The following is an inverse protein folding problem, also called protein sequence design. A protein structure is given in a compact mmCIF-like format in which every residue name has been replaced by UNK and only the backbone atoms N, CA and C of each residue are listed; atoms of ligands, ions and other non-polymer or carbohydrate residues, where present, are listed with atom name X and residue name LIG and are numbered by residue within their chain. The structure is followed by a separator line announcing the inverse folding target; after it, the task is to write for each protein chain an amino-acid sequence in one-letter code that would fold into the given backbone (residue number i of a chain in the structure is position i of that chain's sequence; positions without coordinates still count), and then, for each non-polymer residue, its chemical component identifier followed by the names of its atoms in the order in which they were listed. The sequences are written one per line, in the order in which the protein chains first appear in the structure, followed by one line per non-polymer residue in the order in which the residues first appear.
data_IF_004034516003
#
_entry.id   IF_004034516003
#
_cell.length_a   1.000
_cell.length_b   1.000
_cell.length_c   1.000
_cell.angle_alpha   90.00
_cell.angle_beta   90.00
_cell.angle_gamma   90.00
#
_symmetry.space_group_name_H-M   'P 1'
#
loop_
_entity.id
_entity.type
_entity.pdbx_description
1 polymer ?
#
# COMPACT_ATOMS: atom_id res chain seq x y z
N UNK A 1 -14.53 -9.65 8.52
CA UNK A 1 -13.76 -10.73 9.27
C UNK A 1 -12.81 -11.04 8.06
N UNK A 2 -11.53 -10.56 8.11
CA UNK A 2 -10.59 -11.03 6.91
C UNK A 2 -10.44 -12.09 6.80
N UNK A 3 -10.52 -13.28 5.70
CA UNK A 3 -10.03 -14.95 5.88
C UNK A 3 -8.68 -15.07 5.93
N UNK A 4 -7.71 -13.81 6.35
CA UNK A 4 -6.51 -14.17 6.96
C UNK A 4 -5.66 -13.13 7.90
N UNK A 5 -4.97 -13.31 8.49
CA UNK A 5 -4.63 -12.31 9.51
C UNK A 5 -3.52 -11.29 8.80
N UNK A 6 -2.89 -12.08 7.65
CA UNK A 6 -1.71 -11.27 6.99
C UNK A 6 -2.69 -10.88 5.68
N UNK A 7 -2.45 -9.27 5.56
CA UNK A 7 -2.98 -8.48 4.26
C UNK A 7 -2.59 -8.86 2.96
N UNK A 8 -1.47 -9.32 2.79
CA UNK A 8 -1.14 -9.76 1.86
C UNK A 8 -1.56 -11.56 1.48
N UNK A 9 -1.78 -12.27 2.18
CA UNK A 9 -2.56 -13.36 2.05
C UNK A 9 -3.98 -12.72 1.93
N UNK A 10 -4.31 -11.83 2.83
CA UNK A 10 -6.22 -11.97 2.95
C UNK A 10 -6.69 -11.37 0.90
N UNK A 11 -5.71 -10.14 0.62
CA UNK A 11 -5.92 -9.79 -0.73
C UNK A 11 -5.42 -10.67 -1.49
N UNK A 12 -4.17 -11.93 -1.63
CA UNK A 12 -4.32 -12.42 -2.86
C UNK A 12 -5.46 -13.34 -2.68
N UNK A 13 -5.72 -14.22 -1.84
CA UNK A 13 -7.10 -14.95 -1.75
C UNK A 13 -8.53 -13.76 -2.18
N UNK A 14 -8.64 -12.13 -1.70
CA UNK A 14 -10.16 -12.48 -2.35
C UNK A 14 -10.00 -12.24 -3.58
N UNK A 15 -9.09 -11.36 -4.41
CA UNK A 15 -8.37 -11.25 -5.80
C UNK A 15 -8.42 -12.33 -7.07
N UNK A 16 -8.14 -13.54 -6.15
CA UNK A 16 -7.72 -14.56 -6.93
C UNK A 16 -9.40 -15.35 -6.47
N UNK A 17 -10.09 -14.62 -5.53
CA UNK A 17 -11.39 -16.16 -5.54
C UNK A 17 -11.34 -17.35 -4.62
N UNK A 18 -10.58 -17.48 -3.97
CA UNK A 18 -9.41 -18.55 -3.09
C UNK A 18 -8.78 -18.60 -2.73
N UNK A 19 -9.17 -19.87 -1.43
CA UNK A 19 -8.70 -20.09 0.11
C UNK A 19 -6.62 -20.06 -0.87
N UNK A 20 -5.54 -19.64 -0.36
CA UNK A 20 -4.33 -19.72 -0.79
C UNK A 20 -3.32 -20.04 0.59
N UNK A 21 -4.17 -21.30 1.54
CA UNK A 21 -3.62 -22.06 2.16
C UNK A 21 -2.54 -23.49 1.46
N UNK A 22 -2.87 -23.41 0.19
CA UNK A 22 -1.59 -24.63 -0.67
C UNK A 22 -0.36 -23.91 -0.59
N UNK A 23 -0.03 -22.53 -0.56
CA UNK A 23 0.91 -22.31 -0.67
C UNK A 23 1.93 -22.71 0.69
N UNK A 24 1.58 -22.98 1.81
CA UNK A 24 2.07 -23.93 2.79
C UNK A 24 3.09 -25.17 2.24
N UNK A 25 2.40 -25.73 1.39
CA UNK A 25 2.40 -26.90 0.82
C UNK A 25 4.07 -26.82 -0.47
N UNK A 26 4.08 -25.33 -0.91
CA UNK A 26 5.26 -24.97 -2.07
C UNK A 26 6.09 -24.48 -1.57
N UNK A 27 6.00 -23.19 -0.60
CA UNK A 27 7.05 -23.07 0.05
C UNK A 27 7.56 -22.86 1.41
N UNK A 28 6.86 -23.65 1.88
CA UNK A 28 6.91 -23.99 3.57
C UNK A 28 5.91 -23.44 4.08
N UNK A 29 5.40 -23.85 5.32
CA UNK A 29 4.82 -22.99 6.65
C UNK A 29 5.25 -22.09 7.32
N UNK A 30 7.07 -21.96 7.25
CA UNK A 30 7.49 -20.74 8.22
C UNK A 30 8.27 -20.42 7.19
N UNK A 31 7.94 -20.16 5.40
CA UNK A 31 8.13 -19.03 4.69
C UNK A 31 8.20 -17.80 5.08
N UNK A 32 9.14 -17.38 4.70
CA UNK A 32 8.47 -15.49 4.84
C UNK A 32 8.67 -14.71 3.21
N UNK A 33 8.77 -15.90 2.33
CA UNK A 33 8.76 -15.21 1.31
C UNK A 33 6.95 -15.02 0.53
N UNK A 34 6.93 -13.71 0.75
CA UNK A 34 6.17 -13.04 -0.01
C UNK A 34 5.55 -12.70 -1.42
N UNK A 35 6.80 -12.77 -2.27
CA UNK A 35 6.81 -12.76 -3.69
C UNK A 35 5.61 -13.51 -4.19
N UNK A 36 5.25 -14.82 -4.41
CA UNK A 36 3.87 -15.75 -4.68
C UNK A 36 2.97 -14.46 -4.59
N UNK A 37 2.34 -14.23 -2.92
CA UNK A 37 1.02 -13.34 -3.03
C UNK A 37 1.28 -12.13 -3.44
N UNK A 38 1.95 -11.26 -3.61
CA UNK A 38 2.25 -10.12 -4.19
C UNK A 38 2.00 -10.29 -6.12
N UNK A 39 2.87 -11.02 -6.41
CA UNK A 39 2.60 -11.49 -7.89
C UNK A 39 1.03 -11.96 -7.86
N UNK A 40 0.02 -12.68 -7.15
CA UNK A 40 -0.94 -13.44 -7.28
C UNK A 40 -1.93 -11.96 -7.38
N UNK A 41 -1.50 -11.02 -6.58
CA UNK A 41 -2.37 -9.56 -5.78
C UNK A 41 -1.95 -8.63 -7.34
N UNK A 42 -0.82 -8.56 -7.74
CA UNK A 42 -0.72 -7.87 -9.26
C UNK A 42 -1.15 -8.51 -10.69
N UNK A 43 -1.52 -9.31 -10.49
CA UNK A 43 -2.09 -9.91 -12.13
C UNK A 43 -2.57 -10.96 -11.20
N UNK A 44 -4.05 -10.76 -10.99
CA UNK A 44 -4.87 -11.21 -10.16
C UNK A 44 -6.02 -11.76 -11.19
N UNK A 45 -7.25 -12.99 -10.62
CA UNK A 45 -8.19 -13.32 -11.62
C UNK A 45 -9.52 -12.48 -11.53
N UNK A 46 -9.41 -11.74 -10.44
CA UNK A 46 -10.61 -10.62 -10.94
C UNK A 46 -10.68 -9.59 -11.66
N UNK A 47 -9.55 -9.14 -11.42
CA UNK A 47 -9.39 -7.92 -12.99
C UNK A 47 -8.91 -9.03 -14.26
N UNK A 48 -8.47 -9.86 -14.36
CA UNK A 48 -8.56 -10.72 -15.70
C UNK A 48 -9.86 -11.35 -16.28
N UNK A 49 -10.53 -11.19 -15.20
CA UNK A 49 -12.34 -12.16 -15.72
C UNK A 49 -13.04 -10.26 -16.32
N UNK A 50 -13.09 -9.29 -15.24
CA UNK A 50 -13.03 -8.29 -15.82
C UNK A 50 -13.06 -7.55 -16.42
N UNK A 51 -11.38 -7.49 -17.18
CA UNK A 51 -10.67 -7.05 -18.63
C UNK A 51 -11.07 -7.80 -20.01
N UNK A 52 -11.73 -9.28 -19.15
CA UNK A 52 -12.25 -10.44 -20.48
C UNK A 52 -13.96 -10.28 -21.04
N UNK A 53 -14.12 -9.11 -20.13
CA UNK A 53 -15.75 -8.83 -20.51
C UNK A 53 -15.61 -6.97 -20.85
N UNK A 54 -14.09 -6.62 -21.32
CA UNK A 54 -14.16 -5.26 -21.98
C UNK A 54 -14.21 -4.74 -20.55
N UNK A 55 -13.69 -4.55 -19.13
CA UNK A 55 -13.45 -3.49 -18.15
C UNK A 55 -11.99 -3.32 -18.49
N UNK A 56 -11.92 -1.44 -18.35
CA UNK A 56 -10.65 -0.93 -17.83
C UNK A 56 -10.52 -1.20 -16.49
N UNK A 57 -8.89 -1.52 -15.83
CA UNK A 57 -8.92 -1.71 -14.60
C UNK A 57 -7.85 -0.26 -14.39
N UNK A 58 -8.56 0.39 -13.44
CA UNK A 58 -7.63 1.54 -12.82
C UNK A 58 -7.28 1.29 -11.38
N UNK A 59 -6.13 1.27 -10.94
CA UNK A 59 -5.46 1.53 -9.62
C UNK A 59 -4.71 2.43 -9.04
N UNK A 60 -5.20 2.62 -7.83
CA UNK A 60 -4.97 3.76 -6.96
C UNK A 60 -3.61 3.50 -6.24
N UNK A 61 -2.44 4.20 -6.36
CA UNK A 61 -1.12 3.97 -5.40
C UNK A 61 -1.36 3.79 -3.77
N UNK A 62 -1.33 2.81 -3.40
CA UNK A 62 -1.67 2.96 -2.04
C UNK A 62 -0.35 3.05 -1.29
N UNK A 63 1.10 3.24 -1.79
CA UNK A 63 2.49 2.97 -0.84
C UNK A 63 2.49 1.52 -0.39
N UNK A 64 1.81 0.86 0.06
CA UNK A 64 1.93 -0.83 0.12
C UNK A 64 2.07 -1.46 -0.70
N UNK A 65 3.22 -2.06 -0.74
CA UNK A 65 3.72 -3.00 -2.18
C UNK A 65 2.72 -3.62 -2.83
N UNK A 66 2.26 -4.43 -1.89
CA UNK A 66 1.40 -5.59 -2.56
C UNK A 66 0.44 -4.87 -3.61
N UNK A 67 -0.14 -3.53 -3.74
CA UNK A 67 -0.89 -2.97 -3.73
C UNK A 67 -0.67 -1.40 -4.62
N UNK A 68 1.06 -1.33 -4.52
CA UNK A 68 1.38 -0.05 -4.97
C UNK A 68 1.04 0.69 -6.54
N UNK A 69 1.30 -0.75 -7.02
CA UNK A 69 1.33 -0.65 -8.52
C UNK A 69 0.99 -1.89 -9.11
N UNK A 70 -0.35 -2.09 -9.90
CA UNK A 70 -0.72 -3.58 -10.44
C UNK A 70 -0.04 -3.71 -11.58
N UNK A 71 0.29 -4.65 -12.36
CA UNK A 71 0.74 -5.09 -13.95
C UNK A 71 -0.51 -5.26 -14.37
N UNK A 72 -1.34 -6.00 -14.21
CA UNK A 72 -2.51 -5.76 -14.63
C UNK A 72 -3.70 -4.74 -14.78
N UNK A 73 -3.11 -3.57 -14.62
CA UNK A 73 -3.81 -2.25 -14.50
C UNK A 73 -3.82 -1.40 -15.55
N UNK A 74 -4.63 -0.87 -16.08
CA UNK A 74 -4.22 -0.09 -17.60
C UNK A 74 -4.18 1.58 -17.07
N UNK A 75 -4.49 2.12 -15.87
CA UNK A 75 -3.38 3.06 -15.40
C UNK A 75 -3.46 2.66 -13.45
N UNK A 76 -1.80 3.24 -13.05
CA UNK A 76 -1.54 3.11 -12.27
C UNK A 76 -1.87 4.52 -11.98
N UNK A 77 -3.05 5.26 -10.71
CA UNK A 77 -2.71 7.01 -10.27
C UNK A 77 -2.44 7.23 -9.32
N UNK A 78 -2.41 8.22 -8.67
CA UNK A 78 -1.56 8.45 -7.70
C UNK A 78 -0.21 8.41 -7.46
N UNK A 79 0.66 7.47 -8.53
CA UNK A 79 2.27 7.43 -8.37
C UNK A 79 2.81 8.71 -8.13
N UNK A 80 3.60 8.58 -7.08
CA UNK A 80 4.44 9.77 -6.65
C UNK A 80 5.95 9.33 -7.76
N UNK A 81 6.07 10.15 -8.15
CA UNK A 81 7.58 10.13 -8.52
C UNK A 81 8.93 10.24 -7.32
N UNK A 82 9.32 8.52 -7.82
CA UNK A 82 10.20 7.43 -6.83
C UNK A 82 11.38 8.66 -7.16
N UNK A 83 12.09 9.31 -6.26
CA UNK A 83 13.54 10.17 -6.52
C UNK A 83 13.83 9.58 -5.23
N UNK A 84 14.02 7.67 -5.17
CA UNK A 84 14.36 7.39 -3.95
C UNK A 84 13.52 6.82 -2.84
N UNK A 85 13.33 5.76 -3.35
CA UNK A 85 12.33 4.87 -1.98
C UNK A 85 13.09 5.34 -0.54
N UNK A 86 11.68 5.47 0.29
CA UNK A 86 12.11 5.52 1.64
C UNK A 86 12.57 4.04 2.25
N UNK A 87 12.28 3.47 1.90
CA UNK A 87 12.98 1.83 2.32
C UNK A 87 14.38 1.39 2.05
N UNK A 88 14.96 2.19 0.75
CA UNK A 88 15.97 2.42 0.53
C UNK A 88 16.59 3.73 0.89
N UNK A 89 16.72 4.57 1.57
CA UNK A 89 17.35 5.93 2.18
C UNK A 89 17.62 5.05 3.21
N UNK A 90 16.02 4.34 4.14
CA UNK A 90 15.96 3.88 5.55
C UNK A 90 17.23 2.71 5.68
N UNK A 91 17.33 1.77 4.46
CA UNK A 91 18.38 0.71 4.46
C UNK A 91 19.84 1.13 4.61
N UNK A 92 19.71 2.35 3.31
CA UNK A 92 21.22 2.91 3.24
C UNK A 92 22.11 4.02 5.15
N UNK A 93 20.95 4.09 5.48
CA UNK A 93 20.96 4.75 6.29
C UNK A 93 21.49 3.65 7.66
N UNK A 94 20.78 2.81 7.88
CA UNK A 94 21.02 1.39 8.54
C UNK A 94 22.13 0.92 8.30
N UNK A 95 22.82 0.92 7.04
CA UNK A 95 24.39 0.20 6.93
C UNK A 95 25.37 1.51 7.09
N UNK A 96 24.88 2.68 7.02
CA UNK A 96 26.04 3.76 6.78
C UNK A 96 26.47 4.14 8.59
N UNK A 97 27.80 4.70 8.15
CA UNK A 97 28.00 5.11 10.00
C UNK A 97 27.08 6.66 9.96
N UNK A 98 26.32 6.81 9.55
CA UNK A 98 25.15 8.76 10.15
C UNK A 98 24.40 7.80 11.22
N UNK A 99 24.55 6.03 11.31
CA UNK A 99 23.53 5.69 12.61
C UNK A 99 24.21 6.19 13.98
N UNK A 100 25.58 6.15 14.15
CA UNK A 100 26.34 7.06 15.23
C UNK A 100 25.73 8.36 15.61
N UNK A 101 25.09 9.15 14.22
CA UNK A 101 24.92 10.43 14.46
C UNK A 101 23.39 10.67 14.89
N UNK A 102 22.45 9.50 14.72
CA UNK A 102 21.32 9.59 14.61
C UNK A 102 20.36 10.28 15.96
N UNK A 103 21.24 10.13 17.17
CA UNK A 103 21.03 10.67 18.39
C UNK A 103 21.06 12.48 18.33
N UNK A 104 21.55 12.96 17.19
CA UNK A 104 21.48 14.66 17.31
C UNK A 104 20.75 15.48 16.17
N UNK A 105 20.37 14.18 15.39
CA UNK A 105 19.72 14.86 14.02
C UNK A 105 18.45 14.13 14.28
N UNK A 106 17.15 15.04 14.57
CA UNK A 106 15.91 14.80 13.79
C UNK A 106 15.62 14.58 12.62
N UNK A 107 15.15 12.96 12.37
CA UNK A 107 15.17 12.40 11.36
C UNK A 107 14.09 13.13 10.31
N UNK A 108 14.63 13.88 9.36
CA UNK A 108 13.96 14.37 8.38
C UNK A 108 12.73 13.40 7.31
N UNK A 109 13.43 12.09 7.27
CA UNK A 109 13.04 11.05 6.09
C UNK A 109 11.56 10.75 6.78
N UNK A 110 11.39 10.85 8.37
CA UNK A 110 10.13 10.49 9.31
C UNK A 110 8.94 11.08 8.67
N UNK A 111 9.12 12.57 8.57
CA UNK A 111 8.52 13.90 8.57
C UNK A 111 8.05 14.03 7.08
N UNK A 112 9.10 13.63 5.88
CA UNK A 112 8.71 13.39 4.45
C UNK A 112 7.99 12.18 4.29
N UNK A 113 8.03 10.91 4.62
CA UNK A 113 7.34 10.18 4.91
C UNK A 113 5.71 9.75 4.94
N UNK A 114 5.57 10.90 6.17
CA UNK A 114 4.40 10.93 6.97
C UNK A 114 3.56 12.19 6.02
N UNK A 115 4.28 12.66 5.56
CA UNK A 115 3.73 14.01 4.57
C UNK A 115 3.34 12.87 3.03
N UNK A 116 4.29 12.35 2.65
CA UNK A 116 3.80 11.46 1.14
C UNK A 116 2.52 10.37 1.60
N UNK A 117 2.99 10.43 2.49
CA UNK A 117 1.10 9.26 2.83
C UNK A 117 0.19 10.14 2.79
N UNK A 118 -0.06 11.07 3.29
CA UNK A 118 -0.69 12.43 3.26
C UNK A 118 -1.28 12.52 2.03
N UNK A 119 -0.92 12.89 1.42
CA UNK A 119 -0.49 13.06 -0.27
C UNK A 119 -1.05 12.29 -0.65
N UNK A 120 -0.74 10.93 -1.37
CA UNK A 120 -1.26 9.99 -1.54
C UNK A 120 -2.43 9.29 -1.18
N UNK A 121 -3.18 9.93 0.00
CA UNK A 121 -4.46 9.65 0.74
C UNK A 121 -5.25 10.82 -0.42
N UNK A 122 -5.07 11.86 0.12
CA UNK A 122 -5.98 13.04 -0.76
C UNK A 122 -6.02 12.96 -2.26
N UNK A 123 -5.07 12.59 -2.68
CA UNK A 123 -4.84 12.02 -4.16
C UNK A 123 -5.83 11.07 -3.89
N UNK A 124 -5.92 9.95 -3.78
CA UNK A 124 -6.53 9.10 -4.04
C UNK A 124 -7.98 9.31 -4.04
N UNK A 125 -8.60 10.00 -2.82
CA UNK A 125 -10.02 11.17 -2.88
C UNK A 125 -10.19 12.19 -3.55
N UNK A 126 -9.23 13.14 -4.10
CA UNK A 126 -9.51 14.00 -5.01
C UNK A 126 -9.85 13.47 -6.29
N UNK A 127 -9.18 11.90 -7.10
CA UNK A 127 -8.72 12.15 -8.41
C UNK A 127 -9.63 10.66 -8.34
N UNK A 128 -10.30 9.99 -7.41
CA UNK A 128 -11.52 9.14 -7.43
C UNK A 128 -12.86 9.83 -7.88
N UNK A 129 -13.06 11.22 -8.08
CA UNK A 129 -14.27 11.85 -7.94
C UNK A 129 -13.72 12.32 -9.44
N UNK A 130 -12.75 12.69 -10.15
CA UNK A 130 -12.25 13.02 -11.39
C UNK A 130 -12.23 11.80 -12.42
N UNK A 131 -12.16 10.89 -12.09
CA UNK A 131 -12.33 9.50 -13.21
C UNK A 131 -13.77 10.21 -13.84
N UNK A 132 -13.39 10.79 -15.12
CA UNK A 132 -14.46 10.47 -16.32
C UNK A 132 -14.17 9.41 -16.83
N UNK A 133 -15.62 8.85 -17.69
CA UNK A 133 -15.47 7.58 -18.21
C UNK A 133 -15.19 8.22 -20.01
N UNK A 134 -13.78 8.42 -19.98
CA UNK A 134 -13.39 8.42 -21.37
C UNK A 134 -13.83 7.97 -22.31
N UNK A 135 -13.98 6.82 -22.23
CA UNK A 135 -14.35 5.56 -23.05
C UNK A 135 -16.03 4.98 -22.78
N UNK A 136 -16.37 4.71 -24.10
CA UNK A 136 -17.52 3.67 -23.98
C UNK A 136 -17.34 2.66 -23.24
N UNK A 137 -16.15 1.75 -22.55
CA UNK A 137 -15.72 1.04 -21.71
C UNK A 137 -16.39 1.00 -20.20
N UNK A 138 -16.75 -0.18 -19.68
CA UNK A 138 -16.71 0.42 -18.00
C UNK A 138 -15.56 0.13 -17.48
N UNK A 139 -15.09 1.09 -16.21
CA UNK A 139 -14.21 0.99 -15.77
C UNK A 139 -14.98 0.10 -14.10
N UNK A 140 -13.34 -0.53 -13.56
CA UNK A 140 -13.20 -0.96 -12.58
C UNK A 140 -12.09 -0.12 -11.77
N UNK A 141 -12.92 0.43 -10.76
CA UNK A 141 -11.33 1.01 -9.62
C UNK A 141 -11.37 0.34 -8.62
N UNK A 142 -10.02 0.25 -8.75
CA UNK A 142 -9.11 -0.75 -7.22
C UNK A 142 -8.39 0.38 -6.56
N UNK A 143 -8.84 0.42 -5.31
CA UNK A 143 -8.30 1.65 -4.22
C UNK A 143 -8.21 0.71 -3.19
N UNK A 144 -6.58 0.98 -2.27
CA UNK A 144 -6.61 0.47 -1.42
C UNK A 144 -5.82 1.43 -0.57
N UNK A 145 -7.12 1.95 0.79
CA UNK A 145 -6.61 3.34 1.48
C UNK A 145 -6.00 2.22 2.82
N UNK A 146 -4.59 3.30 3.00
CA UNK A 146 -3.76 3.15 3.86
C UNK A 146 -4.35 3.73 5.43
N UNK A 147 -5.58 4.01 5.45
CA UNK A 147 -6.27 4.80 6.73
C UNK A 147 -7.37 4.22 7.17
N UNK A 148 -7.23 3.89 8.85
CA UNK A 148 -6.26 4.70 9.38
C UNK A 148 -5.36 3.23 10.10
N UNK A 149 -3.96 3.25 9.55
CA UNK A 149 -3.02 2.64 9.36
C UNK A 149 -2.23 2.95 10.08
N UNK A 150 -1.22 2.56 11.32
CA UNK A 150 -0.21 3.36 11.77
C UNK A 150 1.18 3.67 10.79
N UNK A 151 1.92 4.57 10.85
CA UNK A 151 1.59 5.63 11.15
C UNK A 151 0.31 6.83 11.11
N UNK A 152 -0.08 7.12 12.06
CA UNK A 152 -1.49 7.83 11.69
C UNK A 152 -1.22 9.10 11.00
N UNK A 153 -1.67 9.68 9.79
CA UNK A 153 -1.61 11.10 9.30
C UNK A 153 -2.38 11.62 10.13
N UNK A 154 -3.76 11.48 10.22
CA UNK A 154 -5.24 12.28 10.37
C UNK A 154 -5.28 12.28 11.57
N UNK A 155 -6.04 13.22 12.38
CA UNK A 155 -6.79 13.45 13.73
C UNK A 155 -7.79 12.87 13.22
N UNK A 156 -8.98 12.62 14.51
CA UNK A 156 -10.07 12.85 14.42
C UNK A 156 -11.27 12.85 13.18
N UNK A 157 -10.95 14.52 13.58
CA UNK A 157 -11.66 15.59 12.84
C UNK A 157 -11.19 15.39 11.46
N UNK A 158 -9.87 14.74 11.08
CA UNK A 158 -9.62 15.12 9.46
C UNK A 158 -8.14 15.81 9.67
N UNK A 159 -7.74 16.63 10.62
CA UNK A 159 -6.27 17.44 10.83
C UNK A 159 -5.15 16.74 11.14
N UNK A 160 -4.21 17.38 10.52
CA UNK A 160 -3.18 17.11 10.39
C UNK A 160 -2.24 16.76 12.14
N UNK A 161 -1.98 15.64 11.96
CA UNK A 161 -1.03 15.10 13.37
C UNK A 161 0.28 15.20 12.76
N UNK A 162 1.16 15.97 13.88
CA UNK A 162 2.55 15.87 13.73
C UNK A 162 3.06 14.15 14.30
N UNK A 163 4.20 14.19 13.14
CA UNK A 163 4.39 12.72 13.30
C UNK A 163 5.12 12.98 14.82
N UNK A 164 4.69 12.06 15.79
CA UNK A 164 5.05 11.05 17.13
C UNK A 164 5.53 10.16 16.72
N UNK A 165 7.10 9.38 16.85
CA UNK A 165 7.29 8.40 17.33
C UNK A 165 6.86 7.42 18.17
N UNK A 166 5.60 6.71 17.71
CA UNK A 166 4.49 5.44 18.65
C UNK A 166 5.44 4.33 18.22
N UNK A 167 6.40 3.80 18.48
CA UNK A 167 6.95 2.07 18.28
C UNK A 167 6.33 1.85 20.10
N UNK A 168 5.21 2.02 20.17
CA UNK A 168 4.99 1.33 21.59
C UNK A 168 3.58 0.69 21.28
N UNK A 169 3.40 -0.20 22.81
CA UNK A 169 2.09 -1.18 22.56
C UNK A 169 1.28 -0.67 22.47
N UNK A 170 1.29 1.05 23.01
CA UNK A 170 0.53 2.11 23.15
C UNK A 170 -0.37 2.83 22.03
N UNK A 171 -0.98 1.94 21.36
CA UNK A 171 -2.07 2.43 20.16
C UNK A 171 -3.20 2.64 20.67
N UNK A 172 -3.62 2.88 22.33
CA UNK A 172 -4.36 3.51 22.97
C UNK A 172 -5.11 4.98 23.37
N UNK A 173 -3.97 5.73 22.56
CA UNK A 173 -3.54 7.37 22.50
C UNK A 173 -4.77 7.72 21.68
N UNK A 174 -5.44 7.25 20.49
CA UNK A 174 -6.69 7.69 19.56
C UNK A 174 -7.57 7.05 19.83
N UNK A 175 -8.16 6.15 20.69
CA UNK A 175 -9.47 5.87 21.15
C UNK A 175 -10.09 6.77 22.16
#
# INVERSE_FOLDING_TARGET
HSNYAETFLAMASTLNMKYVNYLSDTVGEESLDQRIPYQMISNNHVMKNLKSIGYEIYNFDSGWWGTRSLEIADANLCSQNQNMDFHTLHALKQLSVFRAFDIFIKDPSSEIFHQERRDRIFCQFSDITEIKQETEKPVFVFMHVMAPHDPYVFGPNGEEVEYKYTFGPTGTIYL
#
